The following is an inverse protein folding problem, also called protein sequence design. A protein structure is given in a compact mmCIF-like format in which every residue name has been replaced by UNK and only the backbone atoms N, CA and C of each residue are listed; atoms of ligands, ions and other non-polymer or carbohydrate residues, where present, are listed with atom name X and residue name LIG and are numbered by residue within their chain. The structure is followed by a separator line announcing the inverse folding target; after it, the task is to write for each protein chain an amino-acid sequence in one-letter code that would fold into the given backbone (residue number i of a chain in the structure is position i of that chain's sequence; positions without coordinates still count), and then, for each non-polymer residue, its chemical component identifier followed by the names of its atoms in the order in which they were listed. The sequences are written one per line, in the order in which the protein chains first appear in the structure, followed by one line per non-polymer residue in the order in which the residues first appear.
data_IF_433400288585
#
_entry.id   IF_433400288585
#
_cell.length_a   1.000
_cell.length_b   1.000
_cell.length_c   1.000
_cell.angle_alpha   90.00
_cell.angle_beta   90.00
_cell.angle_gamma   90.00
#
_symmetry.space_group_name_H-M   'P 1'
#
loop_
_entity.id
_entity.type
_entity.pdbx_description
1 polymer ?
#
# COMPACT_ATOMS: atom_id res chain seq x y z
N UNK A 1 -64.14 -39.88 -19.68
CA UNK A 1 -65.54 -39.38 -19.22
C UNK A 1 -65.18 -39.55 -17.61
N UNK A 2 -65.29 -38.66 -16.53
CA UNK A 2 -66.05 -38.22 -15.77
C UNK A 2 -65.70 -39.61 -14.90
N UNK A 3 -66.24 -40.18 -14.11
CA UNK A 3 -65.82 -39.05 -12.64
C UNK A 3 -65.28 -40.26 -11.41
N UNK A 4 -64.56 -39.84 -10.49
CA UNK A 4 -64.91 -40.16 -8.87
C UNK A 4 -64.17 -39.63 -7.73
N UNK A 5 -64.13 -38.51 -7.32
CA UNK A 5 -63.55 -38.51 -5.83
C UNK A 5 -64.23 -37.00 -5.25
N UNK A 6 -64.56 -37.31 -4.42
CA UNK A 6 -64.48 -36.37 -2.78
C UNK A 6 -65.30 -36.90 -1.73
N UNK A 7 -64.79 -37.36 -0.52
CA UNK A 7 -64.33 -35.81 0.44
C UNK A 7 -63.39 -35.23 1.02
N UNK A 8 -63.61 -34.20 1.90
CA UNK A 8 -63.33 -33.65 3.10
C UNK A 8 -62.21 -33.97 3.70
N UNK A 9 -61.26 -33.27 4.48
CA UNK A 9 -61.40 -31.87 5.05
C UNK A 9 -60.28 -31.71 5.30
N UNK A 10 -59.56 -29.94 5.32
CA UNK A 10 -60.19 -29.00 5.72
C UNK A 10 -58.47 -27.77 5.18
N UNK A 11 -59.03 -26.95 4.34
CA UNK A 11 -58.11 -25.53 4.15
C UNK A 11 -58.94 -24.15 4.81
N UNK A 12 -58.84 -23.97 6.23
CA UNK A 12 -59.59 -22.65 6.05
C UNK A 12 -58.34 -21.61 6.25
N UNK A 13 -59.10 -20.28 6.07
CA UNK A 13 -58.16 -19.13 5.97
C UNK A 13 -57.70 -18.79 7.20
N UNK A 14 -56.37 -18.10 7.25
CA UNK A 14 -56.60 -17.41 8.19
C UNK A 14 -55.34 -15.37 7.38
N UNK A 15 -56.04 -14.78 6.86
CA UNK A 15 -55.80 -13.54 6.74
C UNK A 15 -54.20 -13.24 6.90
N UNK A 16 -54.27 -12.16 5.73
CA UNK A 16 -52.99 -11.29 5.93
C UNK A 16 -52.71 -10.40 6.90
N UNK A 17 -51.08 -10.69 7.71
CA UNK A 17 -51.01 -9.69 8.51
C UNK A 17 -49.90 -9.30 7.98
N UNK A 18 -50.14 -7.50 7.47
CA UNK A 18 -48.99 -6.72 6.77
C UNK A 18 -48.26 -6.42 7.86
N UNK A 19 -47.03 -7.29 7.32
CA UNK A 19 -45.84 -6.36 8.36
C UNK A 19 -45.41 -5.25 7.26
N UNK A 20 -46.15 -3.93 7.76
CA UNK A 20 -45.01 -2.09 7.30
C UNK A 20 -43.80 -2.71 7.59
N UNK A 21 -43.01 -3.18 6.02
CA UNK A 21 -42.01 -2.39 5.95
C UNK A 21 -41.98 -0.92 6.25
N UNK A 22 -41.41 -0.46 7.04
CA UNK A 22 -41.11 0.92 6.89
C UNK A 22 -39.69 1.24 6.56
N UNK A 23 -40.39 1.64 5.36
CA UNK A 23 -39.04 2.25 4.52
C UNK A 23 -39.11 3.66 4.85
N UNK A 24 -38.79 4.24 5.50
CA UNK A 24 -38.33 5.17 6.61
C UNK A 24 -36.72 5.47 6.01
N UNK A 25 -36.11 5.76 5.18
CA UNK A 25 -35.22 6.56 5.09
C UNK A 25 -33.60 6.48 5.98
N UNK A 26 -33.36 5.36 6.69
CA UNK A 26 -32.19 5.50 6.98
C UNK A 26 -31.38 5.08 6.19
N UNK A 27 -30.18 6.25 5.22
CA UNK A 27 -29.44 6.05 4.61
C UNK A 27 -28.31 5.82 5.50
N UNK A 28 -27.79 3.97 4.52
CA UNK A 28 -26.98 3.50 5.03
C UNK A 28 -25.46 4.50 5.55
N UNK A 29 -24.74 4.10 6.54
CA UNK A 29 -23.91 4.69 7.07
C UNK A 29 -22.72 4.71 5.91
N UNK A 30 -22.13 3.43 4.77
CA UNK A 30 -21.30 3.38 3.84
C UNK A 30 -22.07 3.73 2.61
N UNK A 31 -23.07 4.08 2.50
CA UNK A 31 -23.38 4.62 1.23
C UNK A 31 -23.10 5.98 1.08
N UNK A 32 -23.32 6.92 2.77
CA UNK A 32 -22.76 8.27 2.69
C UNK A 32 -21.97 8.28 2.93
N UNK A 33 -21.21 7.63 3.53
CA UNK A 33 -19.58 7.32 3.50
C UNK A 33 -18.64 7.35 2.33
N UNK A 34 -19.26 6.56 0.81
CA UNK A 34 -18.73 6.38 -0.24
C UNK A 34 -19.15 7.12 -1.20
N UNK A 35 -20.58 7.95 -0.57
CA UNK A 35 -20.57 9.17 -1.35
C UNK A 35 -19.89 10.05 -1.55
N UNK A 36 -19.34 10.70 -0.07
CA UNK A 36 -18.15 11.31 0.88
C UNK A 36 -19.07 12.86 1.17
N UNK A 37 -20.52 12.91 1.61
CA UNK A 37 -21.11 14.02 1.78
C UNK A 37 -21.03 14.04 3.94
N UNK A 38 -20.01 14.99 4.04
CA UNK A 38 -19.83 15.05 5.66
C UNK A 38 -21.03 15.41 6.14
N UNK A 39 -22.17 16.18 5.48
CA UNK A 39 -23.64 16.59 6.36
C UNK A 39 -24.36 15.32 6.57
N UNK A 40 -24.22 14.67 5.34
CA UNK A 40 -24.89 13.36 5.65
C UNK A 40 -24.41 12.13 6.15
N UNK A 41 -23.53 12.00 6.35
CA UNK A 41 -22.49 11.33 7.20
C UNK A 41 -22.95 11.92 8.90
N UNK A 42 -22.90 13.13 9.35
CA UNK A 42 -23.33 13.75 10.42
C UNK A 42 -24.66 13.27 10.72
N UNK A 43 -25.43 12.97 9.81
CA UNK A 43 -26.95 12.87 10.08
C UNK A 43 -26.92 11.31 10.23
N UNK A 44 -26.30 10.34 9.66
CA UNK A 44 -26.24 9.24 9.29
C UNK A 44 -25.97 8.95 11.09
N UNK A 45 -24.47 9.56 11.69
CA UNK A 45 -24.05 9.37 13.05
C UNK A 45 -25.41 9.43 13.67
N UNK A 46 -26.26 10.86 13.53
CA UNK A 46 -27.00 11.39 14.77
C UNK A 46 -27.84 10.14 14.89
N UNK A 47 -28.35 9.56 13.74
CA UNK A 47 -29.31 8.61 13.21
C UNK A 47 -28.85 7.10 14.38
N UNK A 48 -27.90 6.90 14.15
CA UNK A 48 -27.10 5.61 14.44
C UNK A 48 -26.72 6.26 16.08
N UNK A 49 -27.09 6.58 16.57
CA UNK A 49 -26.71 7.24 18.26
C UNK A 49 -27.51 7.11 18.90
N UNK A 50 -28.86 7.32 17.98
CA UNK A 50 -30.58 7.48 18.77
C UNK A 50 -30.89 5.89 18.73
N UNK A 51 -30.56 5.13 17.38
CA UNK A 51 -30.86 3.70 17.39
C UNK A 51 -29.57 2.59 18.52
N UNK A 52 -29.18 3.68 18.56
CA UNK A 52 -28.25 2.62 19.41
C UNK A 52 -27.20 1.15 18.39
N UNK A 53 -27.23 2.19 17.29
CA UNK A 53 -26.24 1.12 16.04
C UNK A 53 -24.95 1.06 16.07
N UNK A 54 -24.58 0.09 15.65
CA UNK A 54 -22.87 -0.61 15.39
C UNK A 54 -22.00 0.57 14.23
N UNK A 55 -21.44 1.22 14.44
CA UNK A 55 -20.41 2.29 13.84
C UNK A 55 -19.48 0.98 13.35
N UNK A 56 -19.30 -0.08 13.55
CA UNK A 56 -18.07 -1.15 13.19
C UNK A 56 -18.78 -2.14 12.22
N UNK A 57 -20.25 -1.71 12.23
CA UNK A 57 -20.64 -2.75 11.12
C UNK A 57 -20.12 -3.08 10.09
N UNK A 58 -20.53 -4.20 9.45
CA UNK A 58 -19.49 -4.60 8.29
C UNK A 58 -20.37 -4.49 6.80
N UNK A 59 -19.98 -4.59 5.81
CA UNK A 59 -21.04 -4.71 4.51
C UNK A 59 -20.43 -6.12 3.89
N UNK A 60 -21.11 -6.39 3.04
CA UNK A 60 -20.88 -8.09 2.42
C UNK A 60 -19.63 -8.36 1.78
N UNK A 61 -18.52 -7.09 2.10
CA UNK A 61 -17.04 -7.44 1.66
C UNK A 61 -16.33 -7.25 2.91
N UNK A 62 -17.22 -7.36 4.11
CA UNK A 62 -16.25 -7.06 5.29
C UNK A 62 -15.56 -5.91 5.69
N UNK A 63 -15.93 -4.82 4.98
CA UNK A 63 -15.73 -3.45 5.20
C UNK A 63 -16.43 -2.88 6.04
N UNK A 64 -15.64 -1.69 7.08
CA UNK A 64 -16.19 -0.88 7.81
C UNK A 64 -16.42 0.37 6.76
N UNK A 65 -17.41 1.73 8.04
CA UNK A 65 -17.19 2.74 7.16
C UNK A 65 -16.06 3.44 7.22
N UNK A 66 -15.04 3.32 8.36
CA UNK A 66 -13.47 3.88 8.46
C UNK A 66 -13.02 3.09 7.51
N UNK A 67 -12.66 1.91 6.95
CA UNK A 67 -12.38 1.19 5.59
C UNK A 67 -12.31 2.40 4.40
N UNK A 68 -13.74 2.32 4.25
CA UNK A 68 -14.41 3.32 2.97
C UNK A 68 -13.66 4.72 2.73
N UNK A 69 -13.76 5.61 3.79
CA UNK A 69 -13.45 6.47 4.09
C UNK A 69 -11.89 7.01 4.03
N UNK A 70 -11.14 5.51 4.72
CA UNK A 70 -9.74 5.70 4.54
C UNK A 70 -9.27 5.21 2.95
N UNK A 71 -9.70 4.41 2.33
CA UNK A 71 -9.26 3.77 0.79
C UNK A 71 -9.60 5.29 -0.01
N UNK A 72 -10.80 6.05 0.31
CA UNK A 72 -11.10 7.18 -0.52
C UNK A 72 -10.18 8.71 -0.23
N UNK A 73 -9.55 8.37 0.80
CA UNK A 73 -8.61 9.43 1.26
C UNK A 73 -9.71 10.97 1.40
N UNK A 74 -10.75 10.29 2.12
CA UNK A 74 -12.01 11.37 2.93
C UNK A 74 -11.36 12.28 3.93
N UNK A 75 -10.41 12.74 4.09
CA UNK A 75 -9.70 12.90 5.72
C UNK A 75 -10.69 13.41 6.44
N UNK A 76 -11.80 14.81 6.24
CA UNK A 76 -13.02 14.91 6.83
C UNK A 76 -13.47 13.93 7.85
N UNK A 77 -14.24 12.83 7.01
CA UNK A 77 -14.70 11.98 7.35
C UNK A 77 -14.62 11.16 7.87
N UNK A 78 -12.81 10.34 7.66
CA UNK A 78 -11.86 9.97 8.86
C UNK A 78 -11.91 10.63 10.25
N UNK A 79 -11.68 11.36 10.21
CA UNK A 79 -11.91 12.24 11.54
C UNK A 79 -12.88 12.36 12.21
N UNK A 80 -14.29 12.51 11.75
CA UNK A 80 -15.52 12.14 11.79
C UNK A 80 -15.72 10.61 12.28
N UNK A 81 -15.72 9.99 11.94
CA UNK A 81 -15.64 7.97 12.15
C UNK A 81 -14.96 8.17 13.46
N UNK A 82 -13.49 8.21 13.24
CA UNK A 82 -13.17 8.14 14.66
C UNK A 82 -13.42 8.85 16.21
N UNK A 83 -13.75 9.90 15.71
CA UNK A 83 -14.24 10.97 16.68
C UNK A 83 -15.68 10.22 17.50
N UNK A 84 -16.38 9.66 16.92
CA UNK A 84 -17.80 8.69 16.84
C UNK A 84 -17.59 7.55 17.36
N UNK A 85 -15.96 7.08 17.53
CA UNK A 85 -15.67 5.51 18.32
C UNK A 85 -15.54 4.04 16.97
N UNK A 86 -15.44 4.84 16.03
CA UNK A 86 -15.03 4.11 14.90
C UNK A 86 -13.95 3.19 15.08
N UNK A 87 -13.66 2.34 15.16
CA UNK A 87 -12.42 1.32 15.67
C UNK A 87 -11.22 1.22 14.59
N UNK A 88 -10.23 2.08 14.51
CA UNK A 88 -9.18 1.66 13.52
C UNK A 88 -8.37 0.45 13.54
N UNK A 89 -8.59 -0.43 13.99
CA UNK A 89 -8.09 -1.76 14.09
C UNK A 89 -8.75 -2.73 13.59
N UNK A 90 -10.36 -2.22 13.25
CA UNK A 90 -11.18 -3.27 12.71
C UNK A 90 -10.52 -3.88 11.24
N UNK A 91 -10.95 -5.48 11.41
CA UNK A 91 -10.20 -6.21 10.20
C UNK A 91 -11.09 -6.17 8.95
N UNK A 92 -10.79 -6.03 7.48
CA UNK A 92 -11.96 -6.33 6.31
C UNK A 92 -11.66 -7.41 6.13
N UNK A 93 -13.06 -8.13 5.57
CA UNK A 93 -13.00 -9.55 5.57
C UNK A 93 -12.11 -10.29 4.28
N UNK A 94 -11.59 -9.28 3.98
CA UNK A 94 -10.88 -9.79 2.41
C UNK A 94 -9.36 -10.12 2.42
N UNK A 95 -8.61 -8.95 2.79
CA UNK A 95 -7.16 -9.15 2.94
C UNK A 95 -6.75 -8.99 4.42
N UNK A 96 -7.77 -8.81 5.58
CA UNK A 96 -7.33 -9.26 6.80
C UNK A 96 -7.10 -7.67 7.42
N UNK A 97 -7.04 -6.55 6.38
CA UNK A 97 -6.48 -5.12 6.33
C UNK A 97 -7.41 -4.36 7.62
N UNK A 98 -6.37 -3.36 7.82
CA UNK A 98 -7.09 -2.48 8.80
C UNK A 98 -7.34 -1.16 8.15
N UNK A 99 -8.09 0.17 8.52
CA UNK A 99 -7.48 0.95 7.78
C UNK A 99 -6.21 1.82 7.49
N UNK A 100 -5.75 1.84 8.23
CA UNK A 100 -4.09 1.95 8.37
C UNK A 100 -3.52 0.92 7.02
N UNK A 101 -3.16 -0.29 7.18
CA UNK A 101 -3.08 -0.78 6.19
C UNK A 101 -3.10 0.24 4.65
N UNK A 102 -4.96 0.15 4.54
CA UNK A 102 -5.18 0.76 3.61
C UNK A 102 -4.44 2.23 3.33
N UNK A 103 -4.42 2.91 4.40
CA UNK A 103 -3.84 4.10 4.40
C UNK A 103 -2.55 4.60 3.68
N UNK A 104 -1.53 3.53 4.27
CA UNK A 104 -0.11 2.94 3.77
C UNK A 104 -0.20 2.44 2.38
N UNK A 105 -1.31 1.64 2.36
CA UNK A 105 -0.83 0.78 0.84
C UNK A 105 -1.06 1.77 -0.73
N UNK A 106 -2.13 2.81 -0.37
CA UNK A 106 -2.28 3.76 -1.25
C UNK A 106 -1.55 4.86 -0.76
N UNK A 107 -0.56 5.31 0.09
CA UNK A 107 -0.05 6.47 0.01
C UNK A 107 -0.86 7.84 0.87
N UNK A 108 -1.83 7.42 1.69
CA UNK A 108 -2.36 8.61 1.64
C UNK A 108 -2.34 8.81 3.58
N UNK A 109 -1.14 9.94 3.53
CA UNK A 109 0.15 10.00 5.01
C UNK A 109 -0.62 10.93 5.60
N UNK A 110 -1.46 11.90 5.17
CA UNK A 110 -2.65 12.01 5.93
C UNK A 110 -3.67 12.05 6.76
N UNK A 111 -4.24 10.58 6.07
CA UNK A 111 -5.06 9.64 6.78
C UNK A 111 -4.77 9.13 7.70
N UNK A 112 -3.02 7.87 7.48
CA UNK A 112 -2.48 7.04 8.21
C UNK A 112 -2.06 8.13 9.30
N UNK A 113 -1.81 9.11 9.12
CA UNK A 113 -1.55 10.20 10.66
C UNK A 113 -2.87 10.22 11.45
N UNK A 114 -3.37 10.57 10.92
CA UNK A 114 -4.95 10.71 11.72
C UNK A 114 -5.35 9.17 12.61
N UNK A 115 -4.85 8.12 11.77
CA UNK A 115 -5.47 6.71 12.11
C UNK A 115 -3.96 6.70 13.63
N UNK A 116 -2.96 6.97 13.16
CA UNK A 116 -2.18 7.00 14.06
C UNK A 116 -2.42 7.33 14.96
N UNK A 117 -2.76 8.90 15.45
CA UNK A 117 -2.69 9.66 16.67
C UNK A 117 -4.54 9.28 17.05
N UNK A 118 -5.30 7.80 16.71
CA UNK A 118 -6.11 7.73 17.44
C UNK A 118 -5.82 6.57 17.61
N UNK A 119 -4.76 5.90 17.65
CA UNK A 119 -4.44 4.80 18.23
C UNK A 119 -4.44 3.35 17.33
N UNK A 120 -4.57 3.62 16.03
CA UNK A 120 -4.57 2.39 15.32
C UNK A 120 -3.08 1.75 15.61
N UNK A 121 -2.98 0.33 15.40
CA UNK A 121 -2.13 -0.47 15.71
C UNK A 121 -0.90 -0.20 14.07
N UNK A 122 0.25 -0.18 14.47
CA UNK A 122 1.49 -0.43 14.05
C UNK A 122 1.74 -1.89 13.63
N UNK A 123 1.82 -2.70 14.20
CA UNK A 123 2.04 -4.12 14.39
C UNK A 123 1.07 -4.83 14.05
N UNK A 124 -0.72 -4.39 13.66
CA UNK A 124 -1.30 -5.39 13.35
C UNK A 124 -1.12 -6.10 12.20
N UNK A 125 -1.29 -7.72 12.21
CA UNK A 125 -0.81 -8.34 10.98
C UNK A 125 -2.02 -8.81 9.73
N UNK A 126 -2.26 -8.50 8.93
CA UNK A 126 -2.83 -9.04 7.72
C UNK A 126 -2.92 -10.29 7.72
N UNK A 127 -3.94 -11.07 6.46
CA UNK A 127 -4.11 -12.18 6.30
C UNK A 127 -2.44 -13.27 5.84
N UNK A 128 -1.76 -12.34 5.69
CA UNK A 128 -0.56 -12.82 4.48
C UNK A 128 0.73 -12.05 5.57
N UNK A 129 0.67 -11.89 7.12
CA UNK A 129 1.84 -11.49 8.33
C UNK A 129 2.19 -10.68 7.73
N UNK A 130 1.29 -9.13 6.86
CA UNK A 130 2.38 -8.28 6.67
C UNK A 130 1.88 -7.38 7.99
N UNK A 131 2.86 -6.16 8.70
CA UNK A 131 2.26 -5.07 9.28
C UNK A 131 1.78 -4.13 8.03
N UNK A 132 1.14 -2.62 8.72
CA UNK A 132 0.89 -1.62 7.81
C UNK A 132 2.40 -1.38 7.14
N UNK A 133 3.27 -0.91 7.74
CA UNK A 133 4.05 -0.04 7.43
C UNK A 133 4.96 -1.69 6.42
N UNK A 134 5.02 -2.55 6.23
CA UNK A 134 5.34 -3.22 4.75
C UNK A 134 4.76 -3.25 3.69
N UNK A 135 3.45 -2.50 3.48
CA UNK A 135 2.25 -2.12 2.47
C UNK A 135 2.93 -0.45 2.08
N UNK A 136 3.74 0.26 2.94
CA UNK A 136 4.76 1.42 2.76
C UNK A 136 5.36 1.30 0.92
N UNK A 137 4.47 1.18 -0.15
CA UNK A 137 4.69 1.02 -1.79
C UNK A 137 5.33 2.60 -2.30
N UNK A 138 4.91 3.47 -1.49
CA UNK A 138 5.01 4.65 -1.86
C UNK A 138 6.70 5.29 -1.52
N UNK A 139 7.34 5.85 -2.90
CA UNK A 139 8.46 6.95 -2.67
C UNK A 139 8.08 7.92 -1.42
N UNK A 140 9.25 7.81 -0.86
CA UNK A 140 9.62 8.89 0.35
C UNK A 140 9.55 10.25 -0.50
N UNK A 141 9.40 11.45 -1.00
CA UNK A 141 9.11 12.87 -1.55
C UNK A 141 10.26 13.22 -0.92
N UNK A 142 11.08 13.55 -1.98
CA UNK A 142 12.61 14.81 -1.75
C UNK A 142 12.18 15.67 -1.16
N UNK A 143 12.73 16.27 0.17
CA UNK A 143 12.93 17.98 0.03
C UNK A 143 13.80 18.59 -0.90
N UNK A 144 13.39 19.05 -1.64
CA UNK A 144 13.98 19.95 -2.03
C UNK A 144 14.53 20.93 -1.42
N UNK A 145 15.95 21.10 -1.18
CA UNK A 145 16.71 22.45 -1.12
C UNK A 145 16.72 23.23 -2.15
N UNK A 146 16.12 24.99 -1.64
CA UNK A 146 16.50 25.33 -2.34
C UNK A 146 17.80 26.07 -3.05
N UNK A 147 17.31 26.62 -4.00
CA UNK A 147 18.15 26.43 -5.51
C UNK A 147 20.08 26.72 -5.49
N UNK A 148 20.38 27.50 -4.48
CA UNK A 148 22.07 27.74 -3.93
C UNK A 148 22.93 26.93 -3.07
N UNK A 149 22.31 26.05 -2.09
CA UNK A 149 23.81 25.05 -2.15
C UNK A 149 23.24 23.79 -2.25
N UNK A 150 24.06 23.53 -3.20
CA UNK A 150 23.89 21.70 -3.60
C UNK A 150 24.59 20.95 -2.46
N UNK A 151 24.09 21.08 -1.62
CA UNK A 151 24.69 20.10 -0.35
C UNK A 151 24.18 18.94 -1.38
N UNK A 152 25.48 18.15 -0.95
CA UNK A 152 25.51 16.93 -1.70
C UNK A 152 24.52 16.02 -0.45
N UNK A 153 23.67 14.85 -1.26
CA UNK A 153 22.65 13.88 -0.63
C UNK A 153 23.24 13.51 0.05
N UNK A 154 23.23 13.25 0.95
CA UNK A 154 23.03 12.06 2.51
C UNK A 154 22.36 10.90 2.38
N UNK A 155 22.54 9.87 2.18
CA UNK A 155 22.04 8.51 2.35
C UNK A 155 22.42 7.69 3.16
N UNK A 156 21.16 7.61 4.10
CA UNK A 156 21.05 6.42 5.25
C UNK A 156 20.18 5.87 4.80
N UNK A 157 20.54 4.53 5.45
CA UNK A 157 19.49 3.23 5.14
C UNK A 157 20.08 2.38 6.81
N UNK A 158 18.39 1.75 7.07
CA UNK A 158 18.46 0.69 8.20
C UNK A 158 17.53 -0.12 8.09
N UNK A 159 17.64 -1.24 9.38
CA UNK A 159 16.50 -2.00 9.24
C UNK A 159 17.00 -3.65 8.65
N UNK A 160 16.80 -3.74 8.37
CA UNK A 160 17.37 -5.67 7.82
C UNK A 160 17.77 -5.30 6.84
N UNK A 161 19.53 -5.70 7.22
CA UNK A 161 20.57 -6.14 6.01
C UNK A 161 20.68 -7.15 5.09
N UNK A 162 19.24 -7.99 5.37
CA UNK A 162 19.33 -9.15 4.46
C UNK A 162 19.10 -8.87 3.08
N UNK A 163 19.30 -9.37 2.30
CA UNK A 163 20.19 -9.78 0.89
C UNK A 163 21.12 -8.11 0.67
N UNK A 164 21.82 -8.02 1.46
CA UNK A 164 22.33 -6.69 1.10
C UNK A 164 22.17 -5.47 0.87
N UNK A 165 20.27 -5.21 0.83
CA UNK A 165 19.64 -3.91 0.37
C UNK A 165 19.79 -2.64 0.84
N UNK A 166 20.37 -3.14 2.23
CA UNK A 166 20.84 -1.09 2.86
C UNK A 166 22.21 -0.62 2.12
N UNK A 167 23.14 -1.54 1.82
CA UNK A 167 24.11 -1.03 0.60
C UNK A 167 25.42 -0.71 1.72
N UNK A 168 24.88 -0.51 2.62
CA UNK A 168 26.20 0.12 3.93
C UNK A 168 27.66 -1.32 4.08
N UNK A 169 27.57 -1.82 3.26
CA UNK A 169 28.92 -2.80 3.24
C UNK A 169 28.56 -4.27 3.81
N UNK A 170 27.49 -4.60 4.62
CA UNK A 170 27.51 -5.73 5.13
C UNK A 170 25.59 -6.33 5.37
N UNK A 171 25.20 -7.29 5.49
CA UNK A 171 24.21 -7.71 5.89
C UNK A 171 23.56 -7.65 6.97
N UNK A 172 23.94 -7.20 8.08
CA UNK A 172 23.82 -7.06 9.43
C UNK A 172 22.77 -5.97 9.33
N UNK A 173 21.71 -6.54 10.56
CA UNK A 173 20.44 -5.46 11.31
C UNK A 173 21.11 -4.26 11.56
N UNK A 174 20.85 -3.07 11.08
CA UNK A 174 21.11 -1.76 11.57
C UNK A 174 19.55 -1.24 12.11
N UNK A 175 20.03 -1.31 13.74
CA UNK A 175 18.97 -0.41 14.39
C UNK A 175 18.68 1.08 14.48
N UNK A 176 19.93 1.57 13.62
CA UNK A 176 20.04 3.21 13.65
C UNK A 176 20.72 3.03 12.05
N UNK A 177 20.07 4.69 11.90
CA UNK A 177 20.77 5.22 10.86
C UNK A 177 21.92 4.92 10.04
N UNK A 178 22.30 4.34 9.67
CA UNK A 178 23.70 4.29 8.60
C UNK A 178 24.23 5.04 7.55
N UNK A 179 25.10 5.79 7.86
CA UNK A 179 25.45 6.16 5.82
C UNK A 179 25.88 5.59 4.67
N UNK A 180 25.46 5.84 3.52
CA UNK A 180 25.86 4.68 2.16
C UNK A 180 26.48 5.40 1.91
N UNK A 181 28.03 5.42 2.43
CA UNK A 181 29.34 6.34 1.87
C UNK A 181 29.83 6.31 0.78
N UNK A 182 29.44 4.82 0.30
CA UNK A 182 29.75 4.71 -1.42
C UNK A 182 28.14 5.61 -2.52
N UNK A 183 27.91 6.43 -1.89
CA UNK A 183 27.00 7.74 -2.39
C UNK A 183 27.33 9.01 -2.22
N UNK A 184 28.43 8.94 -1.46
CA UNK A 184 29.11 10.58 -0.94
C UNK A 184 29.67 11.02 -1.86
N UNK A 185 29.11 12.41 -2.03
CA UNK A 185 29.45 13.12 -3.05
C UNK A 185 28.61 13.04 -4.22
N UNK A 186 27.79 12.42 -4.64
CA UNK A 186 26.60 12.01 -5.65
C UNK A 186 25.58 12.95 -5.02
N UNK A 187 25.13 14.09 -5.76
CA UNK A 187 23.51 14.83 -5.85
C UNK A 187 22.49 13.18 -5.79
N UNK A 188 21.58 13.01 -5.51
CA UNK A 188 21.06 11.69 -5.19
C UNK A 188 19.36 12.31 -5.16
N UNK A 189 18.67 12.06 -6.54
CA UNK A 189 17.58 12.79 -6.91
C UNK A 189 16.43 11.38 -6.26
N UNK A 190 16.63 10.23 -6.90
CA UNK A 190 15.53 9.45 -6.81
C UNK A 190 16.21 8.04 -5.75
N UNK A 191 15.33 7.35 -5.08
CA UNK A 191 15.94 6.20 -4.36
C UNK A 191 14.24 5.70 -4.42
N UNK A 192 14.57 3.80 -4.67
CA UNK A 192 13.39 3.09 -4.97
C UNK A 192 14.14 1.99 -4.23
N UNK A 193 13.55 1.64 -2.98
CA UNK A 193 13.84 0.06 -2.51
C UNK A 193 13.01 -1.20 -2.91
N UNK A 194 13.27 -2.48 -3.05
CA UNK A 194 12.26 -3.20 -3.00
C UNK A 194 12.97 -4.68 -2.16
N UNK A 195 12.05 -5.55 -2.01
CA UNK A 195 12.59 -6.80 -1.29
C UNK A 195 14.08 -7.52 -1.65
N UNK A 196 14.61 -7.40 -2.65
CA UNK A 196 16.51 -7.68 -2.55
C UNK A 196 17.09 -6.71 -3.08
N UNK A 197 16.63 -6.01 -3.64
CA UNK A 197 17.55 -4.64 -4.05
C UNK A 197 17.10 -3.13 -4.08
N UNK A 198 17.68 -2.30 -3.88
CA UNK A 198 17.47 -1.13 -3.99
C UNK A 198 18.15 -0.41 -5.43
N UNK A 199 17.53 0.87 -5.80
CA UNK A 199 17.81 2.15 -6.91
C UNK A 199 17.81 3.28 -6.20
N UNK A 200 19.23 3.78 -6.83
CA UNK A 200 19.35 5.12 -6.80
C UNK A 200 19.65 5.69 -8.28
N UNK A 201 19.13 6.68 -8.37
CA UNK A 201 19.28 7.76 -9.62
C UNK A 201 19.73 9.63 -9.28
N UNK A 202 20.96 9.76 -9.90
CA UNK A 202 21.72 10.99 -9.56
C UNK A 202 21.15 11.89 -10.72
N UNK A 203 21.44 13.32 -10.10
CA UNK A 203 21.15 14.44 -10.85
C UNK A 203 21.60 14.47 -12.18
N UNK A 204 22.94 13.69 -12.71
CA UNK A 204 23.45 13.24 -13.39
C UNK A 204 22.56 12.51 -14.48
N UNK A 205 21.51 11.52 -14.06
CA UNK A 205 21.04 10.33 -14.23
C UNK A 205 21.90 9.58 -14.63
N UNK A 206 23.11 9.04 -13.88
CA UNK A 206 23.24 7.95 -13.61
C UNK A 206 22.78 6.97 -12.68
N UNK A 207 22.55 5.63 -12.61
CA UNK A 207 21.75 4.33 -12.02
C UNK A 207 22.46 3.47 -10.90
N UNK A 208 22.39 3.77 -9.59
CA UNK A 208 23.03 2.83 -8.95
C UNK A 208 22.20 1.88 -8.39
N UNK A 209 22.70 0.84 -8.36
CA UNK A 209 22.43 -1.06 -7.71
C UNK A 209 22.25 -1.27 -7.01
N UNK A 210 22.16 -2.18 -5.89
CA UNK A 210 22.50 -2.87 -4.83
C UNK A 210 21.72 -3.98 -4.13
N UNK A 211 22.45 -4.86 -3.48
CA UNK A 211 21.40 -5.92 -2.82
C UNK A 211 21.75 -6.85 -3.72
N UNK A 212 20.95 -8.13 -3.26
CA UNK A 212 21.37 -9.64 -4.13
C UNK A 212 20.61 -9.29 -5.59
N UNK A 213 21.50 -10.26 -6.27
CA UNK A 213 21.72 -9.76 -7.85
C UNK A 213 21.09 -11.04 -8.88
N UNK A 214 20.49 -12.10 -8.20
CA UNK A 214 20.17 -13.19 -8.85
C UNK A 214 18.69 -12.92 -9.80
N UNK A 215 19.23 -13.51 -10.95
CA UNK A 215 18.18 -13.52 -12.49
C UNK A 215 18.19 -11.48 -12.88
N UNK A 216 19.63 -11.19 -12.56
CA UNK A 216 19.87 -9.98 -13.28
C UNK A 216 18.99 -8.86 -12.96
N UNK A 217 18.28 -8.44 -11.88
CA UNK A 217 17.55 -7.21 -11.13
C UNK A 217 18.43 -6.04 -10.94
N UNK A 218 19.93 -6.16 -11.22
CA UNK A 218 20.88 -4.96 -10.46
C UNK A 218 21.14 -4.68 -11.84
N UNK A 219 21.43 -5.37 -13.15
CA UNK A 219 21.29 -4.86 -14.49
C UNK A 219 23.18 -4.66 -14.82
N UNK A 220 23.82 -5.14 -13.74
CA UNK A 220 25.24 -5.51 -14.16
C UNK A 220 25.43 -6.92 -15.30
N UNK A 221 26.35 -6.89 -16.04
CA UNK A 221 26.60 -8.08 -16.95
C UNK A 221 27.50 -9.34 -16.28
N UNK A 222 27.78 -9.25 -14.86
CA UNK A 222 29.17 -10.28 -14.17
C UNK A 222 28.25 -11.54 -13.95
N UNK A 223 28.33 -12.93 -14.87
CA UNK A 223 28.08 -13.87 -14.14
C UNK A 223 27.37 -14.25 -12.89
N UNK A 224 28.69 -13.59 -11.90
CA UNK A 224 28.31 -14.21 -10.58
C UNK A 224 27.46 -13.48 -9.70
N UNK A 225 27.22 -12.04 -10.13
CA UNK A 225 25.58 -12.04 -9.83
C UNK A 225 24.43 -12.47 -9.96
N UNK A 226 24.30 -13.15 -10.92
CA UNK A 226 23.25 -13.41 -11.26
C UNK A 226 23.20 -15.35 -10.87
N UNK A 227 24.47 -15.68 -10.33
CA UNK A 227 24.59 -17.17 -10.06
C UNK A 227 23.94 -17.69 -8.81
N UNK A 228 23.75 -16.75 -8.03
CA UNK A 228 22.71 -16.78 -6.98
C UNK A 228 23.60 -16.56 -5.73
N UNK A 229 24.67 -16.89 -5.83
CA UNK A 229 25.54 -16.67 -4.73
C UNK A 229 26.61 -15.30 -4.63
N UNK A 230 25.98 -14.12 -5.19
CA UNK A 230 26.78 -12.83 -5.39
C UNK A 230 25.63 -11.55 -5.27
N UNK A 231 26.23 -10.89 -4.32
CA UNK A 231 25.26 -9.86 -4.02
C UNK A 231 26.13 -8.28 -4.44
N UNK A 232 25.79 -7.51 -4.51
CA UNK A 232 26.23 -6.14 -4.60
C UNK A 232 25.77 -5.20 -3.19
N UNK A 233 27.08 -6.00 -2.83
CA UNK A 233 27.24 -4.95 -1.00
C UNK A 233 27.00 -3.62 -0.85
N UNK A 234 27.71 -2.73 -2.01
CA UNK A 234 27.27 -1.26 -1.75
C UNK A 234 27.26 -1.23 -3.07
N UNK A 235 26.05 0.03 -2.95
CA UNK A 235 26.31 1.03 -4.64
C UNK A 235 26.79 1.26 -5.55
N UNK A 236 26.64 0.42 -6.70
CA UNK A 236 27.48 -0.41 -8.12
C UNK A 236 26.44 0.58 -8.79
N UNK A 237 27.61 1.75 -10.33
CA UNK A 237 27.22 2.31 -10.88
C UNK A 237 26.27 1.36 -12.23
N UNK A 238 25.34 1.06 -12.43
CA UNK A 238 25.33 0.29 -13.97
C UNK A 238 25.19 0.87 -15.42
N UNK A 239 26.33 0.94 -15.67
CA UNK A 239 26.99 0.95 -16.67
C UNK A 239 26.95 0.49 -18.24
N UNK A 240 26.59 -0.72 -18.07
CA UNK A 240 25.71 -1.40 -19.71
C UNK A 240 24.60 -1.59 -20.40
N UNK A 241 24.80 -1.33 -21.12
CA UNK A 241 23.54 -1.29 -22.00
C UNK A 241 22.70 0.02 -22.17
N UNK A 242 23.26 1.21 -21.15
CA UNK A 242 22.77 2.66 -21.21
C UNK A 242 23.56 3.33 -22.32
N UNK A 243 24.86 3.20 -22.27
CA UNK A 243 25.54 4.89 -23.16
C UNK A 243 25.53 5.16 -22.87
N UNK A 244 25.39 6.75 -23.45
CA UNK A 244 25.42 8.19 -22.90
C UNK A 244 24.27 8.65 -22.38
N UNK A 245 23.16 7.98 -22.15
CA UNK A 245 21.61 8.21 -21.88
C UNK A 245 21.59 8.49 -20.27
N UNK A 246 20.51 9.59 -20.18
CA UNK A 246 20.53 9.97 -19.44
C UNK A 246 18.90 9.52 -18.59
N UNK A 247 19.28 8.57 -17.15
CA UNK A 247 17.95 8.50 -16.72
C UNK A 247 17.21 9.25 -16.18
N UNK A 248 15.74 9.22 -16.30
CA UNK A 248 15.12 10.25 -15.72
C UNK A 248 13.95 9.85 -14.48
N UNK A 249 13.63 8.68 -14.56
CA UNK A 249 13.04 7.79 -13.57
C UNK A 249 13.58 6.79 -13.59
N UNK A 250 13.32 6.22 -11.94
CA UNK A 250 13.39 4.54 -11.74
C UNK A 250 12.56 3.97 -10.73
N UNK A 251 12.66 2.48 -11.06
CA UNK A 251 11.50 1.78 -10.15
C UNK A 251 11.71 0.50 -9.77
N UNK A 252 12.22 -0.08 -8.47
CA UNK A 252 12.63 -1.32 -8.71
C UNK A 252 10.84 -1.99 -7.76
N UNK A 253 11.20 -3.19 -8.23
CA UNK A 253 10.10 -4.21 -7.61
C UNK A 253 10.97 -5.25 -7.15
N UNK A 254 9.89 -6.27 -6.65
CA UNK A 254 10.30 -7.76 -6.51
C UNK A 254 11.76 -8.13 -7.26
N UNK A 255 11.07 -8.69 -7.77
CA UNK A 255 12.31 -8.88 -8.79
C UNK A 255 12.77 -8.19 -10.26
N UNK A 256 12.36 -7.11 -10.62
CA UNK A 256 12.54 -6.22 -12.14
C UNK A 256 12.82 -5.08 -11.39
N UNK A 257 13.48 -4.22 -12.14
CA UNK A 257 14.13 -2.94 -12.41
C UNK A 257 13.26 -2.24 -13.52
N UNK A 258 13.06 -1.20 -13.56
CA UNK A 258 12.63 -0.46 -14.68
C UNK A 258 13.10 1.20 -14.83
N UNK A 259 13.52 1.09 -15.75
CA UNK A 259 13.91 3.01 -15.84
C UNK A 259 13.69 3.50 -16.85
N UNK A 260 13.39 4.89 -16.77
CA UNK A 260 12.92 5.36 -18.21
C UNK A 260 14.41 6.35 -18.32
N UNK A 261 14.35 7.06 -19.16
CA UNK A 261 15.17 8.18 -19.84
C UNK A 261 14.68 9.20 -20.19
N UNK A 262 15.66 10.46 -20.44
CA UNK A 262 15.33 11.69 -21.17
C UNK A 262 14.83 11.55 -22.34
N UNK A 263 14.98 10.48 -23.59
CA UNK A 263 15.12 10.48 -25.13
C UNK A 263 13.39 9.50 -25.15
N UNK A 264 12.98 9.07 -23.56
CA UNK A 264 11.75 8.28 -23.83
C UNK A 264 12.03 6.86 -23.61
N UNK A 265 13.09 6.41 -23.78
CA UNK A 265 13.59 5.01 -23.74
C UNK A 265 13.02 4.43 -22.31
N UNK A 266 12.19 3.18 -22.44
CA UNK A 266 12.35 2.55 -21.41
C UNK A 266 12.64 1.22 -21.15
N UNK A 267 14.09 0.74 -20.13
CA UNK A 267 14.65 -0.22 -19.91
C UNK A 267 14.09 -1.12 -18.72
N UNK A 268 14.13 -2.56 -18.91
CA UNK A 268 13.64 -3.02 -17.53
C UNK A 268 14.66 -4.55 -17.86
N UNK A 269 15.00 -4.60 -16.50
CA UNK A 269 15.82 -6.00 -16.31
C UNK A 269 15.38 -6.82 -15.12
N UNK A 270 15.69 -8.13 -15.17
CA UNK A 270 15.66 -9.02 -13.87
C UNK A 270 14.50 -10.28 -14.41
N UNK A 271 14.04 -10.88 -13.46
CA UNK A 271 13.38 -12.08 -13.69
C UNK A 271 12.11 -11.90 -13.40
N UNK A 272 11.11 -12.65 -14.58
CA UNK A 272 9.81 -12.77 -14.63
C UNK A 272 9.46 -14.50 -14.41
N UNK A 273 10.24 -15.22 -13.96
CA UNK A 273 10.19 -15.88 -13.11
C UNK A 273 8.83 -16.20 -12.14
N UNK A 274 7.77 -16.72 -12.98
CA UNK A 274 6.43 -16.09 -12.27
C UNK A 274 4.98 -16.44 -13.06
N UNK A 275 4.87 -16.21 -14.31
CA UNK A 275 4.17 -16.56 -15.71
C UNK A 275 5.14 -17.24 -16.72
N UNK A 276 4.82 -18.36 -17.08
CA UNK A 276 4.35 -19.48 -18.08
C UNK A 276 3.14 -18.71 -18.70
N UNK A 277 2.98 -18.23 -19.61
CA UNK A 277 1.97 -18.81 -20.32
C UNK A 277 1.68 -20.08 -20.84
N UNK A 278 0.93 -20.72 -20.52
CA UNK A 278 0.57 -21.72 -20.91
C UNK A 278 -1.07 -21.06 -21.80
#
# INVERSE_FOLDING_TARGET
MEVANCPHAQKQNLQASGRKVNSGSQKDLWLVVRDGSLNDVESALASLKKSGGNINLRNTFGLTPLHLAAWRNHIPIVRRLLAAGADPDARDGESGWSSLHRALHFGHLAVASILLQHGASITLEDSKSRIPVDLLSGNVFQVFGNEHDSVATEVFSWGSGANYQLGTGNAHIQKLPCKVDSLNGSIIKLLSAAKFHSVALTDLGEVYTWGFGRGGRLGHPDFDIHSGQAAVITPRQVTSGLGSRRVMAIAAAKHHTVIATQGGEVFTWGSNRGKTCR
#
